data_IF_620309403999
#
_entry.id   IF_620309403999
#
_cell.length_a   1.000
_cell.length_b   1.000
_cell.length_c   1.000
_cell.angle_alpha   90.00
_cell.angle_beta   90.00
_cell.angle_gamma   90.00
#
_symmetry.space_group_name_H-M   'P 1'
#
loop_
_entity.id
_entity.type
_entity.pdbx_description
1 polymer ?
#
# COMPACT_ATOMS: atom_id res chain seq x y z
N UNK A 1 -1.67 10.07 17.76
CA UNK A 1 -0.95 11.00 17.86
C UNK A 1 0.40 11.91 16.83
N UNK A 2 0.32 12.91 17.17
CA UNK A 2 1.18 14.19 16.55
C UNK A 2 2.56 14.94 17.61
N UNK A 3 3.67 14.72 17.13
CA UNK A 3 4.71 14.59 17.96
C UNK A 3 5.35 15.81 17.42
N UNK A 4 5.84 17.18 18.15
CA UNK A 4 6.05 18.67 16.87
C UNK A 4 7.58 18.88 17.53
N UNK A 5 8.51 19.17 16.72
CA UNK A 5 10.00 19.65 17.25
C UNK A 5 9.51 21.07 18.05
N UNK A 6 10.22 21.92 19.24
CA UNK A 6 9.76 22.83 19.87
C UNK A 6 10.43 24.42 18.96
N UNK A 7 10.84 24.03 17.84
CA UNK A 7 10.72 25.27 16.80
C UNK A 7 9.90 24.91 15.66
N UNK A 8 9.26 26.31 14.81
CA UNK A 8 9.04 26.63 13.99
C UNK A 8 7.38 26.12 13.87
N UNK A 9 7.06 25.81 14.62
CA UNK A 9 5.37 24.94 15.16
C UNK A 9 4.52 25.31 13.40
N UNK A 10 4.63 26.56 12.97
CA UNK A 10 3.35 27.08 12.44
C UNK A 10 3.91 27.57 10.80
N UNK A 11 5.47 27.11 10.37
CA UNK A 11 6.20 26.85 9.39
C UNK A 11 6.28 25.44 8.83
N UNK A 12 5.80 25.34 6.72
CA UNK A 12 6.06 24.70 6.18
C UNK A 12 7.32 23.54 6.51
N UNK A 13 7.38 22.36 6.66
CA UNK A 13 8.61 21.45 7.39
C UNK A 13 8.72 19.98 7.04
N UNK A 14 9.10 19.23 7.69
CA UNK A 14 9.25 17.74 7.44
C UNK A 14 7.78 17.12 8.06
N UNK A 15 7.54 16.04 7.47
CA UNK A 15 6.37 15.58 8.41
C UNK A 15 7.13 14.13 7.95
N UNK A 16 6.65 13.44 9.71
CA UNK A 16 7.39 12.01 9.62
C UNK A 16 5.91 11.02 10.15
N UNK A 17 5.96 10.49 8.87
CA UNK A 17 4.46 9.02 9.11
C UNK A 17 4.99 7.58 9.62
N UNK A 18 4.40 7.67 10.47
CA UNK A 18 4.39 6.39 11.09
C UNK A 18 3.26 5.53 11.36
N UNK A 19 2.61 4.06 11.07
CA UNK A 19 1.74 3.80 11.83
C UNK A 19 1.78 2.49 13.09
N UNK A 20 1.31 2.21 14.02
CA UNK A 20 1.23 1.80 14.78
C UNK A 20 0.36 0.61 15.42
N UNK A 21 -0.45 0.52 14.40
CA UNK A 21 -1.07 -0.58 14.18
C UNK A 21 -0.60 -2.14 13.31
N UNK A 22 -0.69 -2.96 13.54
CA UNK A 22 -0.31 -4.44 13.06
C UNK A 22 -1.70 -4.88 12.54
N UNK A 23 -1.17 -5.89 11.65
CA UNK A 23 -1.99 -6.97 11.30
C UNK A 23 -2.48 -8.03 12.03
N UNK A 24 -0.95 -8.41 12.82
CA UNK A 24 -1.14 -9.64 14.12
C UNK A 24 -2.06 -9.12 15.29
N UNK A 25 -2.97 -10.71 15.21
CA UNK A 25 -3.56 -11.02 16.39
C UNK A 25 -3.53 -10.34 17.71
N UNK A 26 -4.11 -10.00 18.65
CA UNK A 26 -3.92 -9.88 19.99
C UNK A 26 -3.31 -11.05 20.54
N UNK A 27 -2.15 -11.58 20.96
CA UNK A 27 -1.93 -12.49 21.74
C UNK A 27 -0.62 -13.61 20.82
N UNK A 28 -0.42 -12.96 19.36
CA UNK A 28 0.54 -13.18 18.89
C UNK A 28 1.87 -13.02 19.09
N UNK A 29 2.53 -11.98 20.29
CA UNK A 29 3.80 -12.05 20.99
C UNK A 29 4.13 -13.03 22.23
N UNK A 30 3.06 -13.46 22.60
CA UNK A 30 3.18 -14.77 23.64
C UNK A 30 3.59 -15.86 23.41
N UNK A 31 2.79 -16.37 21.59
CA UNK A 31 2.14 -17.49 21.14
C UNK A 31 3.32 -17.69 19.71
N UNK A 32 2.78 -16.57 18.73
CA UNK A 32 3.07 -17.13 17.32
C UNK A 32 4.20 -16.68 16.70
N UNK A 33 4.54 -15.52 17.31
CA UNK A 33 5.98 -14.38 17.15
C UNK A 33 6.46 -14.24 18.56
N UNK A 34 6.87 -14.70 19.43
CA UNK A 34 7.44 -14.31 20.52
C UNK A 34 8.88 -13.56 20.17
N UNK A 35 8.81 -12.14 20.92
CA UNK A 35 10.27 -11.29 20.65
C UNK A 35 11.18 -12.15 21.34
N UNK A 36 12.59 -11.83 19.83
CA UNK A 36 13.40 -12.94 20.13
C UNK A 36 15.12 -12.06 19.45
N UNK A 37 15.62 -12.19 19.55
CA UNK A 37 17.02 -11.72 18.92
C UNK A 37 17.95 -13.00 18.81
N UNK A 38 18.63 -13.38 17.52
CA UNK A 38 19.36 -14.30 16.80
C UNK A 38 20.27 -13.91 16.12
N UNK A 39 21.76 -13.60 17.00
CA UNK A 39 22.95 -12.74 15.78
C UNK A 39 22.54 -11.37 15.48
N UNK A 40 21.99 -11.21 14.24
CA UNK A 40 21.67 -9.82 13.57
C UNK A 40 20.54 -9.77 13.15
N UNK A 41 19.42 -10.89 14.02
CA UNK A 41 18.18 -10.30 13.23
C UNK A 41 17.13 -9.99 14.59
N UNK A 42 16.18 -9.62 14.60
CA UNK A 42 15.49 -9.13 15.90
C UNK A 42 13.96 -9.65 15.44
N UNK A 43 13.50 -10.45 16.16
CA UNK A 43 11.82 -11.15 15.56
C UNK A 43 10.98 -10.62 16.64
N UNK A 44 9.67 -10.38 16.14
CA UNK A 44 8.20 -10.04 16.83
C UNK A 44 6.91 -8.88 15.84
N UNK A 45 5.58 -9.07 16.16
CA UNK A 45 4.98 -8.94 15.34
C UNK A 45 5.17 -6.70 15.66
N UNK A 46 5.18 -7.08 13.77
CA UNK A 46 4.93 -5.12 13.53
C UNK A 46 6.54 -4.64 13.87
N UNK A 47 7.53 -5.43 14.37
CA UNK A 47 9.03 -4.92 14.55
C UNK A 47 9.22 -4.67 13.25
N UNK A 48 8.97 -4.79 12.56
CA UNK A 48 9.57 -4.83 10.54
C UNK A 48 8.22 -3.78 10.32
N UNK A 49 7.36 -3.84 10.21
CA UNK A 49 6.37 -3.66 9.46
C UNK A 49 5.23 -2.45 11.14
N UNK A 50 5.42 -1.17 11.52
CA UNK A 50 6.56 -0.53 10.92
C UNK A 50 7.23 0.09 12.39
N UNK A 51 6.64 -0.49 13.77
CA UNK A 51 7.40 -0.39 14.85
C UNK A 51 9.39 0.32 15.26
N UNK A 52 9.78 -0.28 14.33
CA UNK A 52 10.95 -0.39 13.76
C UNK A 52 11.39 0.78 13.40
N UNK A 53 10.90 1.12 12.24
CA UNK A 53 10.88 2.40 11.66
C UNK A 53 10.12 3.78 12.15
N UNK A 54 9.11 3.70 13.22
CA UNK A 54 8.94 4.48 14.18
C UNK A 54 9.55 4.94 14.78
N UNK A 55 9.68 3.67 16.17
CA UNK A 55 11.41 3.97 17.19
C UNK A 55 12.36 4.84 16.29
N UNK A 56 13.11 4.36 15.11
CA UNK A 56 14.09 5.04 15.19
C UNK A 56 14.25 6.33 14.36
N UNK A 57 12.46 6.86 13.80
CA UNK A 57 12.64 8.17 13.34
C UNK A 57 12.22 9.17 14.92
N UNK A 58 11.75 8.65 15.52
CA UNK A 58 11.40 9.04 16.80
C UNK A 58 12.59 9.58 17.73
N UNK A 59 13.46 8.55 17.85
CA UNK A 59 14.75 8.22 18.48
C UNK A 59 16.07 9.50 17.75
N UNK A 60 15.95 9.83 16.43
CA UNK A 60 16.33 10.61 15.59
C UNK A 60 16.11 12.26 16.07
N UNK A 61 14.59 12.61 15.88
CA UNK A 61 13.93 13.66 16.46
C UNK A 61 14.82 13.86 17.60
N UNK A 62 14.20 12.79 18.88
CA UNK A 62 14.61 12.98 20.09
C UNK A 62 15.96 13.55 20.43
N UNK A 63 16.76 12.83 19.39
CA UNK A 63 18.44 13.38 19.81
C UNK A 63 18.57 14.82 19.20
N UNK A 64 18.05 14.98 17.79
CA UNK A 64 18.22 16.76 17.58
C UNK A 64 17.77 17.79 18.24
N UNK A 65 16.66 17.22 18.77
CA UNK A 65 16.41 18.38 19.99
C UNK A 65 16.69 18.45 21.66
N UNK A 66 17.88 17.40 21.30
CA UNK A 66 18.35 17.01 22.68
C UNK A 66 19.86 17.95 22.64
N UNK A 67 20.43 17.26 21.21
CA UNK A 67 21.65 17.88 20.54
C UNK A 67 21.14 19.35 20.53
N UNK A 68 20.32 19.85 20.28
CA UNK A 68 20.42 21.48 20.06
C UNK A 68 20.82 21.75 18.51
N UNK A 69 20.64 20.56 17.85
CA UNK A 69 21.91 21.01 16.03
C UNK A 69 20.79 21.34 15.34
N UNK A 70 21.53 21.63 14.60
CA UNK A 70 20.90 22.07 13.14
C UNK A 70 19.88 21.90 12.75
N UNK A 71 18.42 22.40 12.79
CA UNK A 71 17.31 22.01 11.99
C UNK A 71 16.72 23.02 11.03
N UNK A 72 16.92 23.42 9.99
CA UNK A 72 16.38 24.20 8.93
C UNK A 72 14.62 24.32 9.07
N UNK A 73 14.03 23.30 9.23
CA UNK A 73 12.65 22.91 9.09
C UNK A 73 12.15 22.51 10.41
N UNK A 74 11.27 23.06 11.24
CA UNK A 74 10.34 22.02 11.84
C UNK A 74 9.95 20.76 11.14
N UNK A 75 9.92 20.03 12.47
CA UNK A 75 9.79 18.45 12.53
C UNK A 75 8.43 17.70 12.85
N UNK A 76 7.72 16.98 12.32
CA UNK A 76 6.28 16.56 12.80
C UNK A 76 6.35 15.65 12.76
N UNK A 77 6.06 14.58 13.63
CA UNK A 77 6.07 12.87 13.39
C UNK A 77 4.80 12.50 13.94
N UNK A 78 3.70 12.30 12.83
CA UNK A 78 2.36 11.86 13.20
C UNK A 78 2.36 10.15 13.33
N UNK A 79 1.98 9.54 14.18
CA UNK A 79 1.41 8.54 14.47
C UNK A 79 0.26 8.23 14.22
N UNK A 80 -0.26 7.11 13.48
CA UNK A 80 -1.69 6.39 12.97
C UNK A 80 -1.99 5.51 13.36
N UNK A 81 -2.89 4.80 13.19
CA UNK A 81 -3.32 3.46 13.89
C UNK A 81 -4.69 3.06 13.04
N UNK A 82 -4.38 2.97 12.16
CA UNK A 82 -5.22 1.92 11.10
C UNK A 82 -5.05 2.14 9.86
N UNK A 83 -4.12 2.67 9.28
CA UNK A 83 -3.25 1.91 8.18
C UNK A 83 -3.63 0.53 7.60
N UNK A 84 -3.56 -0.88 8.26
CA UNK A 84 -3.30 -1.86 8.08
C UNK A 84 -5.17 -2.24 7.36
N UNK A 85 -5.84 -1.40 7.51
CA UNK A 85 -7.58 -1.47 7.60
C UNK A 85 -7.34 -0.53 6.55
N UNK A 86 -6.52 0.52 5.81
CA UNK A 86 -6.86 1.64 4.55
C UNK A 86 -6.74 2.57 5.07
N UNK A 87 -6.29 3.25 6.45
CA UNK A 87 -6.70 4.63 7.17
C UNK A 87 -7.87 5.57 6.89
N UNK A 88 -9.21 4.22 7.56
CA UNK A 88 -10.28 5.23 7.32
C UNK A 88 -10.30 5.96 7.81
N UNK A 89 -9.81 6.15 9.14
CA UNK A 89 -9.81 7.17 10.18
C UNK A 89 -9.20 8.39 9.96
N UNK A 90 -7.64 7.58 9.65
CA UNK A 90 -6.26 8.86 9.87
C UNK A 90 -6.33 9.76 8.72
N UNK A 91 -6.97 9.07 7.50
CA UNK A 91 -6.52 9.86 5.94
C UNK A 91 -6.30 11.26 5.94
N UNK A 92 -7.94 11.84 6.48
CA UNK A 92 -7.91 13.26 6.44
C UNK A 92 -6.90 14.12 7.81
N UNK A 93 -6.55 13.09 8.63
CA UNK A 93 -5.34 14.00 8.97
C UNK A 93 -4.05 13.82 8.57
N UNK A 94 -3.61 12.40 7.57
CA UNK A 94 -2.06 12.73 7.20
C UNK A 94 -2.59 13.83 5.94
N UNK A 95 -3.88 13.78 4.99
CA UNK A 95 -3.22 14.78 4.32
C UNK A 95 -3.65 16.01 4.50
N UNK A 96 -3.99 16.75 5.50
CA UNK A 96 -4.39 17.77 6.50
C UNK A 96 -2.95 17.98 6.65
N UNK A 97 -1.86 17.07 7.38
CA UNK A 97 -0.67 17.13 7.57
C UNK A 97 0.28 17.28 6.30
N UNK A 98 0.15 16.67 5.52
CA UNK A 98 0.76 16.73 4.40
C UNK A 98 0.98 17.41 3.24
N UNK A 99 -0.42 18.86 3.52
CA UNK A 99 -0.32 20.30 3.16
C UNK A 99 0.36 20.99 3.65
N UNK A 100 1.24 20.93 4.93
CA UNK A 100 1.81 21.59 5.67
C UNK A 100 2.99 21.10 5.56
N UNK A 101 2.88 19.81 4.69
CA UNK A 101 5.00 19.26 4.60
C UNK A 101 5.13 20.43 3.34
N UNK A 102 6.86 20.37 3.42
CA UNK A 102 7.57 20.97 2.45
C UNK A 102 8.22 19.50 1.58
N UNK A 103 8.22 18.31 3.06
CA UNK A 103 9.03 17.14 2.50
C UNK A 103 8.20 15.84 3.44
N UNK A 104 7.56 14.84 2.54
CA UNK A 104 7.41 13.25 3.72
C UNK A 104 7.98 12.83 3.86
N UNK A 105 8.44 12.12 4.82
CA UNK A 105 9.20 11.00 5.40
C UNK A 105 8.65 9.51 5.92
N UNK A 106 8.13 8.88 5.07
CA UNK A 106 7.38 7.61 5.62
C UNK A 106 8.21 6.68 6.13
N UNK A 107 7.91 6.39 7.35
CA UNK A 107 8.92 5.25 7.91
C UNK A 107 8.71 3.57 7.61
N UNK A 108 7.72 3.37 6.92
CA UNK A 108 7.73 1.80 6.28
C UNK A 108 9.08 1.29 6.43
N UNK A 109 9.19 -0.08 6.30
CA UNK A 109 10.27 -1.11 6.27
C UNK A 109 11.09 -0.58 5.05
N UNK A 110 12.14 -0.82 4.79
CA UNK A 110 13.18 -0.77 3.85
C UNK A 110 13.03 -1.66 2.75
N UNK A 111 12.83 -1.75 1.80
CA UNK A 111 12.51 -2.82 0.58
C UNK A 111 13.92 -3.70 0.06
N UNK A 112 13.63 -4.86 0.32
CA UNK A 112 14.60 -6.13 -0.43
C UNK A 112 16.11 -5.63 0.03
N UNK A 113 16.24 -5.21 1.35
CA UNK A 113 17.74 -4.67 1.87
C UNK A 113 18.11 -3.06 1.25
N UNK A 114 18.13 -2.34 1.75
CA UNK A 114 18.48 -0.65 1.11
C UNK A 114 17.53 -0.20 0.08
N UNK A 115 16.61 -0.75 -0.05
CA UNK A 115 15.59 0.22 -1.19
C UNK A 115 14.79 0.96 -0.47
N UNK A 116 14.80 1.97 -1.26
CA UNK A 116 12.96 3.11 -0.72
C UNK A 116 12.43 3.33 -2.05
N UNK A 117 11.06 3.58 -1.36
CA UNK A 117 9.39 3.80 -2.69
C UNK A 117 9.44 5.63 -2.74
N UNK A 118 10.21 5.77 -3.69
CA UNK A 118 10.02 7.02 -4.94
C UNK A 118 8.41 7.49 -6.21
N UNK A 119 8.23 6.03 -6.03
CA UNK A 119 7.15 5.89 -7.05
C UNK A 119 5.92 5.16 -6.05
N UNK A 120 4.64 5.09 -6.39
CA UNK A 120 3.95 4.16 -6.47
C UNK A 120 2.20 4.48 -7.69
N UNK A 121 3.50 3.67 -8.28
CA UNK A 121 2.82 4.16 -9.66
C UNK A 121 1.46 3.20 -10.11
N UNK A 122 0.38 3.32 -10.58
CA UNK A 122 -1.02 2.60 -11.24
C UNK A 122 -1.96 2.63 -10.39
N UNK A 123 -2.56 2.05 -10.57
CA UNK A 123 -4.11 1.45 -9.40
C UNK A 123 -4.45 0.25 -9.12
N UNK A 124 -5.68 0.86 -8.50
CA UNK A 124 -6.27 -0.34 -8.13
C UNK A 124 -7.28 -0.55 -7.80
N UNK A 125 -8.65 -1.67 -8.14
CA UNK A 125 -9.92 -1.80 -7.87
C UNK A 125 -10.28 -3.08 -7.75
N UNK A 126 -11.77 -3.38 -7.44
CA UNK A 126 -13.07 -4.17 -6.93
C UNK A 126 -13.67 -4.37 -7.99
N UNK A 127 -14.21 -5.38 -8.76
CA UNK A 127 -15.27 -5.50 -9.55
C UNK A 127 -15.91 -6.59 -9.05
N UNK A 128 -17.39 -6.18 -8.61
CA UNK A 128 -18.49 -7.33 -8.56
C UNK A 128 -19.02 -7.37 -9.57
N UNK A 129 -19.39 -8.72 -10.25
CA UNK A 129 -20.00 -8.82 -11.52
C UNK A 129 -21.51 -9.43 -11.09
N UNK A 130 -22.63 -9.36 -11.07
CA UNK A 130 -24.02 -9.60 -11.19
C UNK A 130 -24.35 -10.23 -12.65
N UNK A 131 -24.80 -11.59 -12.48
CA UNK A 131 -25.57 -12.41 -13.69
C UNK A 131 -26.81 -12.67 -13.56
N UNK A 132 -27.96 -11.62 -14.08
CA UNK A 132 -29.37 -12.28 -14.14
C UNK A 132 -30.02 -13.16 -15.79
N UNK A 133 -29.95 -14.70 -15.49
CA UNK A 133 -30.56 -15.34 -16.84
C UNK A 133 -32.06 -15.71 -16.35
N UNK A 134 -32.40 -16.77 -16.70
CA UNK A 134 -33.81 -17.32 -16.46
C UNK A 134 -33.95 -18.69 -16.33
N UNK A 135 -34.92 -19.05 -15.14
CA UNK A 135 -34.67 -20.67 -14.86
C UNK A 135 -35.34 -21.32 -15.75
N UNK A 136 -35.36 -22.26 -15.81
CA UNK A 136 -36.02 -23.49 -16.67
C UNK A 136 -35.74 -24.58 -16.28
N UNK A 137 -36.52 -26.41 -16.12
CA UNK A 137 -35.75 -27.44 -15.95
C UNK A 137 -35.01 -27.76 -16.75
N UNK A 138 -33.89 -28.86 -16.06
CA UNK A 138 -33.21 -28.89 -16.70
C UNK A 138 -33.02 -30.13 -18.07
N UNK A 139 -34.00 -30.62 -18.33
CA UNK A 139 -34.73 -31.81 -19.14
C UNK A 139 -35.36 -30.50 -20.22
N UNK A 140 -35.78 -28.94 -20.27
CA UNK A 140 -35.84 -28.25 -21.17
C UNK A 140 -34.76 -26.92 -21.14
N UNK A 141 -33.80 -27.11 -21.24
CA UNK A 141 -32.63 -25.84 -20.87
C UNK A 141 -32.73 -25.07 -22.09
N UNK A 142 -33.43 -25.29 -23.20
CA UNK A 142 -33.44 -24.08 -24.31
C UNK A 142 -34.55 -22.66 -24.18
N UNK A 143 -35.38 -23.37 -22.23
CA UNK A 143 -36.44 -22.47 -22.21
C UNK A 143 -35.74 -21.34 -21.02
N UNK A 144 -34.73 -21.76 -20.81
CA UNK A 144 -33.84 -20.76 -19.81
C UNK A 144 -32.80 -20.23 -20.41
N UNK A 145 -32.00 -19.33 -19.66
CA UNK A 145 -30.98 -18.54 -19.81
C UNK A 145 -29.89 -18.63 -19.24
N UNK A 146 -28.67 -19.54 -18.57
CA UNK A 146 -27.87 -19.78 -18.16
C UNK A 146 -27.15 -18.95 -17.44
N UNK A 147 -26.91 -18.25 -16.33
CA UNK A 147 -26.21 -16.86 -15.68
C UNK A 147 -25.24 -17.22 -15.53
N UNK A 148 -24.97 -19.02 -15.03
CA UNK A 148 -23.64 -19.76 -14.82
C UNK A 148 -22.66 -19.46 -16.07
N UNK A 149 -23.52 -20.04 -16.97
CA UNK A 149 -22.72 -20.33 -18.38
C UNK A 149 -22.16 -18.74 -19.10
N UNK A 150 -23.27 -17.80 -18.52
CA UNK A 150 -22.90 -16.49 -19.03
C UNK A 150 -21.32 -15.84 -18.13
N UNK A 151 -21.72 -16.09 -17.10
CA UNK A 151 -20.70 -15.84 -15.87
C UNK A 151 -19.31 -16.09 -16.29
N UNK A 152 -19.28 -17.53 -16.39
CA UNK A 152 -18.13 -18.13 -17.01
C UNK A 152 -17.42 -17.63 -18.01
N UNK A 153 -17.70 -17.47 -19.27
CA UNK A 153 -17.71 -16.74 -20.19
C UNK A 153 -16.47 -15.17 -20.26
N UNK A 154 -17.25 -14.67 -18.97
CA UNK A 154 -16.83 -13.04 -18.63
C UNK A 154 -15.62 -13.00 -17.20
N UNK A 155 -15.91 -14.29 -16.44
CA UNK A 155 -14.39 -14.67 -16.06
C UNK A 155 -13.50 -15.04 -16.84
N UNK A 156 -13.19 -15.95 -17.80
CA UNK A 156 -12.72 -16.18 -18.96
C UNK A 156 -11.90 -14.97 -19.43
N UNK A 157 -12.97 -14.00 -20.18
CA UNK A 157 -12.66 -12.75 -20.50
C UNK A 157 -11.80 -11.75 -19.47
N UNK A 158 -12.16 -11.58 -18.34
CA UNK A 158 -11.20 -10.81 -16.89
C UNK A 158 -9.70 -11.76 -17.26
N UNK A 159 -9.91 -13.07 -16.66
CA UNK A 159 -8.57 -13.63 -16.58
C UNK A 159 -7.84 -13.04 -17.96
N UNK A 160 -8.41 -12.97 -19.14
CA UNK A 160 -7.25 -13.28 -20.08
C UNK A 160 -7.18 -11.56 -20.45
N UNK A 161 -7.46 -11.01 -19.62
CA UNK A 161 -6.91 -9.46 -19.54
C UNK A 161 -5.76 -9.14 -19.17
N UNK A 162 -5.37 -10.28 -18.01
CA UNK A 162 -4.02 -10.37 -17.73
C UNK A 162 -2.57 -9.80 -18.28
N UNK A 163 -1.88 -9.27 -18.35
CA UNK A 163 -0.54 -8.63 -19.20
C UNK A 163 0.25 -8.90 -17.38
N UNK A 164 0.90 -9.69 -17.76
CA UNK A 164 2.14 -9.64 -16.59
C UNK A 164 3.29 -9.22 -16.68
N UNK A 165 4.11 -9.11 -18.26
CA UNK A 165 4.87 -8.06 -18.72
C UNK A 165 4.76 -6.62 -18.77
N UNK A 166 3.37 -5.96 -18.23
CA UNK A 166 3.19 -4.88 -18.17
C UNK A 166 2.82 -4.42 -16.89
N UNK A 167 2.58 -5.70 -16.36
CA UNK A 167 2.13 -5.93 -15.03
C UNK A 167 0.83 -5.55 -14.41
N UNK A 168 -0.13 -5.94 -15.43
CA UNK A 168 -1.48 -5.98 -15.34
C UNK A 168 -2.00 -7.16 -14.67
N UNK A 169 -2.55 -7.13 -13.19
CA UNK A 169 -3.01 -8.64 -12.59
C UNK A 169 -4.22 -8.43 -12.26
N UNK A 170 -5.31 -8.94 -13.06
CA UNK A 170 -6.88 -9.55 -12.48
C UNK A 170 -6.84 -10.79 -11.72
N UNK A 171 -7.22 -10.65 -10.54
CA UNK A 171 -7.64 -12.16 -9.87
C UNK A 171 -9.14 -12.20 -9.77
N UNK A 172 -9.65 -13.09 -10.31
CA UNK A 172 -11.27 -13.36 -9.85
C UNK A 172 -11.39 -14.38 -8.31
N UNK A 173 -11.25 -14.01 -7.20
CA UNK A 173 -11.49 -14.53 -5.78
C UNK A 173 -12.56 -15.00 -5.60
N UNK A 174 -13.74 -14.65 -5.76
CA UNK A 174 -15.05 -15.43 -5.35
C UNK A 174 -15.77 -15.43 -6.73
N UNK A 175 -16.78 -16.87 -6.77
CA UNK A 175 -17.97 -17.13 -7.39
C UNK A 175 -18.54 -17.56 -7.17
N UNK A 176 -20.02 -17.93 -7.59
CA UNK A 176 -21.29 -18.33 -6.81
C UNK A 176 -22.24 -18.43 -8.12
N UNK A 177 -23.30 -19.21 -7.73
CA UNK A 177 -24.34 -19.04 -9.02
C UNK A 177 -25.03 -20.67 -9.13
N UNK A 178 -26.64 -20.70 -9.24
CA UNK A 178 -27.35 -21.63 -9.02
C UNK A 178 -28.10 -22.02 -7.93
N UNK A 179 -28.46 -23.00 -7.53
CA UNK A 179 -29.77 -23.40 -6.50
C UNK A 179 -29.18 -25.24 -6.32
N UNK A 180 -29.48 -25.59 -7.82
CA UNK A 180 -29.63 -27.49 -8.34
C UNK A 180 -29.83 -27.66 -9.70
N UNK A 181 -29.26 -28.98 -9.55
CA UNK A 181 -28.55 -29.87 -10.80
C UNK A 181 -30.51 -29.95 -11.77
N UNK A 182 -31.20 -29.44 -10.67
CA UNK A 182 -32.15 -29.93 -11.61
C UNK A 182 -33.08 -28.30 -12.91
N UNK A 183 -32.34 -27.78 -12.34
CA UNK A 183 -32.39 -25.84 -12.90
C UNK A 183 -31.77 -25.26 -13.40
N UNK A 184 -32.14 -24.59 -14.84
CA UNK A 184 -31.46 -23.46 -15.25
C UNK A 184 -30.98 -22.34 -14.01
N UNK A 185 -29.79 -22.41 -14.10
CA UNK A 185 -29.21 -21.33 -12.98
C UNK A 185 -30.28 -19.71 -13.52
N UNK A 186 -30.61 -18.78 -12.70
CA UNK A 186 -31.03 -17.76 -13.36
C UNK A 186 -30.47 -16.58 -12.39
N UNK A 187 -29.51 -17.15 -11.73
CA UNK A 187 -28.44 -16.39 -11.21
C UNK A 187 -26.65 -17.00 -10.87
N UNK A 188 -26.01 -15.75 -11.01
CA UNK A 188 -25.36 -15.58 -10.63
C UNK A 188 -23.78 -14.75 -10.28
N UNK A 189 -22.47 -14.85 -9.51
CA UNK A 189 -22.23 -13.92 -9.07
C UNK A 189 -20.32 -13.69 -9.60
N UNK A 190 -19.56 -12.91 -9.45
CA UNK A 190 -18.19 -13.21 -9.16
C UNK A 190 -17.18 -11.77 -8.62
N UNK A 191 -16.28 -11.92 -7.91
CA UNK A 191 -15.63 -10.68 -7.57
C UNK A 191 -14.34 -11.08 -7.62
N UNK A 192 -13.71 -9.88 -8.29
CA UNK A 192 -12.13 -9.94 -9.00
C UNK A 192 -11.44 -8.52 -8.29
N UNK A 193 -10.28 -8.61 -8.19
CA UNK A 193 -9.49 -7.58 -7.72
C UNK A 193 -8.73 -7.25 -8.49
N UNK A 194 -8.30 -5.86 -9.04
CA UNK A 194 -7.40 -5.51 -9.68
C UNK A 194 -6.45 -4.84 -9.48
N UNK A 195 -5.22 -4.78 -9.87
CA UNK A 195 -3.82 -4.37 -9.60
C UNK A 195 -2.76 -3.96 -10.92
N UNK A 196 -2.83 -2.77 -11.10
CA UNK A 196 -1.75 -2.65 -12.53
C UNK A 196 -0.71 -1.34 -11.65
N UNK A 197 0.52 -1.59 -12.40
CA UNK A 197 1.92 -0.60 -12.37
C UNK A 197 1.47 0.56 -13.05
N UNK A 198 0.83 0.40 -14.32
CA UNK A 198 0.31 1.44 -15.01
C UNK A 198 -1.30 1.79 -15.33
N UNK A 199 -1.16 3.07 -14.99
CA UNK A 199 -2.29 4.18 -14.48
C UNK A 199 -3.41 4.13 -15.83
N UNK A 200 -3.07 4.15 -17.14
CA UNK A 200 -3.82 4.14 -18.37
C UNK A 200 -4.70 3.09 -18.77
N UNK A 201 -3.05 1.81 -18.59
CA UNK A 201 -3.99 0.21 -18.72
C UNK A 201 -4.70 -0.24 -17.85
N UNK A 202 -4.54 0.29 -16.39
CA UNK A 202 -5.64 0.32 -15.17
C UNK A 202 -7.28 0.65 -15.67
N UNK A 203 -7.26 1.82 -15.97
CA UNK A 203 -8.26 3.04 -16.34
C UNK A 203 -8.77 2.28 -18.05
N UNK A 204 -8.28 1.84 -18.90
CA UNK A 204 -8.57 1.25 -20.05
C UNK A 204 -9.39 -0.07 -19.75
N UNK A 205 -8.80 -0.95 -18.73
CA UNK A 205 -9.60 -2.05 -18.26
C UNK A 205 -10.80 -2.38 -17.45
N UNK A 206 -10.54 -1.41 -16.70
CA UNK A 206 -11.95 -0.62 -16.17
C UNK A 206 -12.79 -0.27 -16.60
N UNK A 207 -12.63 0.58 -17.59
CA UNK A 207 -13.50 0.76 -18.82
C UNK A 207 -13.99 -0.54 -19.67
N UNK A 208 -13.51 -1.10 -19.93
CA UNK A 208 -13.82 -2.50 -20.38
C UNK A 208 -14.60 -3.64 -19.29
N UNK A 209 -14.23 -3.61 -18.19
CA UNK A 209 -15.03 -4.10 -17.25
C UNK A 209 -16.13 -3.28 -16.98
N UNK A 210 -16.69 -2.22 -16.76
CA UNK A 210 -17.88 -1.57 -16.58
C UNK A 210 -18.89 -1.96 -18.52
N UNK A 211 -17.72 -1.89 -19.52
CA UNK A 211 -18.72 -2.03 -20.75
C UNK A 211 -19.09 -3.46 -20.86
N UNK A 212 -19.13 -4.13 -20.12
CA UNK A 212 -19.09 -5.59 -20.23
C UNK A 212 -20.81 -5.83 -20.76
N UNK A 213 -20.99 -6.78 -22.04
CA UNK A 213 -22.08 -6.95 -23.22
C UNK A 213 -22.50 -7.61 -22.64
N UNK A 214 -23.97 -8.89 -22.49
CA UNK A 214 -23.74 -10.02 -22.07
C UNK A 214 -24.20 -10.07 -23.72
N UNK A 215 -23.09 -11.67 -23.70
CA UNK A 215 -23.19 -12.98 -25.05
C UNK A 215 -24.73 -13.27 -25.12
N UNK A 216 -25.44 -13.44 -24.17
CA UNK A 216 -26.74 -13.75 -24.59
C UNK A 216 -27.72 -12.82 -24.32
N UNK A 217 -28.37 -12.54 -25.91
CA UNK A 217 -29.29 -10.89 -25.12
C UNK A 217 -30.47 -10.82 -24.76
N UNK A 218 -30.72 -12.19 -24.07
CA UNK A 218 -31.44 -12.19 -22.87
C UNK A 218 -31.63 -12.34 -21.69
N UNK A 219 -29.78 -12.39 -21.21
CA UNK A 219 -28.78 -12.37 -20.13
C UNK A 219 -28.88 -10.86 -19.91
N UNK A 220 -29.10 -10.56 -18.23
CA UNK A 220 -28.79 -9.04 -17.80
C UNK A 220 -26.76 -9.29 -17.11
N UNK A 221 -26.51 -8.48 -17.21
CA UNK A 221 -24.95 -8.53 -16.64
C UNK A 221 -24.83 -6.89 -16.00
N UNK A 222 -24.59 -6.63 -14.51
CA UNK A 222 -24.12 -5.81 -13.84
C UNK A 222 -22.74 -6.08 -13.36
N UNK A 223 -22.12 -4.84 -14.06
CA UNK A 223 -20.88 -4.96 -13.35
C UNK A 223 -20.59 -3.11 -12.14
N UNK A 224 -20.12 -3.68 -10.86
CA UNK A 224 -19.85 -2.89 -10.22
C UNK A 224 -18.42 -2.67 -9.72
N UNK A 225 -18.11 -1.36 -10.34
CA UNK A 225 -16.47 -0.91 -9.78
C UNK A 225 -16.40 -0.23 -8.92
N UNK A 226 -15.19 -0.73 -7.65
CA UNK A 226 -14.60 0.82 -6.84
C UNK A 226 -13.70 0.65 -7.14
N UNK A 227 -13.12 1.78 -7.01
CA UNK A 227 -11.95 2.18 -7.38
C UNK A 227 -10.65 1.64 -5.67
N UNK A 228 -9.60 1.55 -5.91
CA UNK A 228 -9.18 1.85 -4.51
C UNK A 228 -8.91 3.22 -3.85
N UNK A 229 -9.05 3.30 -2.79
CA UNK A 229 -8.63 4.44 -1.81
C UNK A 229 -7.37 5.30 -2.32
N UNK A 230 -6.19 4.52 -1.96
CA UNK A 230 -5.09 4.68 -1.96
C UNK A 230 -5.01 5.25 -3.49
N UNK A 231 -4.33 6.24 -3.60
CA UNK A 231 -4.21 7.37 -5.48
C UNK A 231 -2.98 6.82 -5.67
N UNK A 232 -2.35 6.22 -6.74
CA UNK A 232 -1.08 6.10 -6.75
C UNK A 232 -0.30 7.30 -7.13
N UNK A 233 1.21 7.52 -7.04
CA UNK A 233 1.97 8.67 -7.48
C UNK A 233 3.48 8.45 -8.30
N UNK A 234 3.78 9.33 -8.82
CA UNK A 234 5.26 9.07 -9.94
C UNK A 234 6.01 9.73 -9.02
N UNK A 235 7.66 9.54 -9.30
CA UNK A 235 8.63 10.12 -8.83
C UNK A 235 8.82 11.53 -9.83
N UNK A 236 7.98 12.44 -9.15
CA UNK A 236 8.60 13.89 -10.03
C UNK A 236 9.86 14.37 -9.61
N UNK A 237 9.91 15.27 -10.17
CA UNK A 237 11.70 16.39 -10.30
C UNK A 237 11.61 16.55 -8.57
N UNK A 238 10.91 17.20 -8.06
CA UNK A 238 10.80 17.28 -6.38
C UNK A 238 11.11 16.05 -5.27
N UNK A 239 10.54 14.57 -6.16
CA UNK A 239 10.82 13.65 -5.28
C UNK A 239 12.26 13.23 -5.70
N UNK A 240 12.53 13.48 -7.10
CA UNK A 240 13.96 12.71 -7.40
C UNK A 240 15.11 13.41 -6.90
N UNK A 241 14.81 14.96 -6.58
CA UNK A 241 15.72 16.07 -5.80
C UNK A 241 15.97 15.11 -4.23
N UNK A 242 14.77 15.05 -3.35
CA UNK A 242 14.58 14.52 -2.25
C UNK A 242 15.73 13.34 -2.22
N UNK A 243 15.19 11.88 -3.29
CA UNK A 243 15.43 11.11 -3.12
C UNK A 243 17.10 11.48 -3.13
N UNK A 244 17.68 11.86 -4.61
CA UNK A 244 19.46 11.99 -4.56
C UNK A 244 19.75 13.00 -2.94
N UNK A 245 19.55 13.46 -2.56
CA UNK A 245 19.93 14.34 -1.34
C UNK A 245 20.07 12.95 -0.46
N UNK A 246 19.02 12.37 -0.08
CA UNK A 246 18.97 11.03 1.03
C UNK A 246 20.16 10.29 0.34
N UNK A 247 20.21 9.37 -1.10
CA UNK A 247 20.66 8.63 -1.40
C UNK A 247 22.40 9.62 -1.06
N UNK A 248 22.75 10.59 -1.42
CA UNK A 248 24.30 10.73 -1.07
C UNK A 248 24.79 10.84 0.84
N UNK A 249 23.42 10.90 1.28
CA UNK A 249 23.88 10.93 2.64
C UNK A 249 23.97 9.71 3.20
N UNK A 250 23.45 9.08 2.99
CA UNK A 250 23.18 6.84 2.63
C UNK A 250 24.43 6.62 2.52
N UNK A 251 24.89 7.34 1.49
CA UNK A 251 26.43 6.64 0.86
C UNK A 251 27.60 7.39 2.22
N UNK A 252 27.43 8.88 2.53
CA UNK A 252 28.68 9.02 3.64
C UNK A 252 28.55 8.59 4.67
N UNK A 253 27.02 7.39 4.92
CA UNK A 253 26.58 6.57 6.22
C UNK A 253 27.33 5.54 5.95
N UNK A 254 27.59 5.00 4.72
CA UNK A 254 28.71 3.98 4.24
C UNK A 254 27.26 2.88 3.63
N UNK A 255 26.20 3.04 2.82
CA UNK A 255 25.31 2.09 2.71
C UNK A 255 24.99 2.80 1.17
N UNK A 256 24.07 2.02 0.11
CA UNK A 256 23.28 2.34 -0.78
C UNK A 256 22.32 2.44 -0.20
N UNK A 257 21.57 3.27 -1.58
CA UNK A 257 19.87 3.86 -1.00
C UNK A 257 19.43 3.77 -2.54
N UNK A 258 18.61 2.37 -2.95
CA UNK A 258 17.71 2.55 -3.94
C UNK A 258 16.44 3.09 -3.92
N UNK A 259 16.37 3.97 -5.36
CA UNK A 259 15.09 4.35 -5.26
C UNK A 259 14.15 3.69 -6.23
N UNK A 260 12.78 2.96 -5.84
CA UNK A 260 11.89 1.76 -6.58
C UNK A 260 10.81 2.46 -6.63
N UNK A 261 9.81 1.86 -7.82
CA UNK A 261 8.80 2.06 -7.82
C UNK A 261 8.33 0.70 -6.42
N UNK A 262 7.61 1.20 -5.71
CA UNK A 262 6.61 0.23 -4.66
C UNK A 262 5.43 -0.25 -5.49
N UNK A 263 4.82 -0.68 -4.91
CA UNK A 263 3.20 -1.60 -5.10
C UNK A 263 2.54 0.05 -4.43
N UNK A 264 1.18 0.26 -4.89
CA UNK A 264 -0.12 0.66 -4.45
C UNK A 264 -0.28 0.12 -3.04
N UNK A 265 -0.21 0.81 -2.18
CA UNK A 265 -0.92 0.38 -0.78
C UNK A 265 -0.62 0.69 0.75
N UNK A 266 0.03 1.84 0.44
CA UNK A 266 0.73 3.01 1.94
C UNK A 266 0.36 3.74 1.92
N UNK A 267 0.29 5.04 3.57
CA UNK A 267 0.00 6.27 3.63
C UNK A 267 0.54 7.24 2.73
N UNK A 268 2.44 6.49 2.31
CA UNK A 268 2.99 7.30 1.42
C UNK A 268 1.89 8.04 0.32
N UNK A 269 1.17 7.28 -0.69
CA UNK A 269 0.16 7.76 -1.65
C UNK A 269 -0.94 8.35 -1.00
N UNK A 270 -0.84 8.94 0.10
CA UNK A 270 -2.19 10.00 0.75
C UNK A 270 -0.89 11.08 1.21
N UNK A 271 0.39 10.88 1.24
CA UNK A 271 1.33 12.57 1.51
C UNK A 271 1.81 12.59 0.05
N UNK A 272 2.23 12.14 -0.99
CA UNK A 272 2.45 12.35 -1.81
C UNK A 272 1.74 12.76 -2.95
N UNK A 273 0.29 13.09 -2.47
CA UNK A 273 -0.29 13.78 -3.19
C UNK A 273 -0.14 15.74 -3.16
N UNK A 274 0.37 15.54 -1.93
CA UNK A 274 0.23 17.33 -1.37
C UNK A 274 2.19 17.69 -1.16
N UNK A 275 2.82 16.85 -1.17
CA UNK A 275 4.74 17.12 -0.50
C UNK A 275 5.11 15.68 -1.24
N UNK A 276 7.06 16.54 -1.47
CA UNK A 276 7.62 15.44 -2.09
C UNK A 276 8.04 13.93 -0.75
N UNK A 277 7.56 13.30 -1.27
CA UNK A 277 7.27 11.94 -0.58
C UNK A 277 8.39 11.10 -0.69
N UNK A 278 9.43 10.37 0.36
CA UNK A 278 9.62 8.82 0.49
C UNK A 278 9.01 8.32 1.48
N UNK A 279 9.50 6.79 0.84
CA UNK A 279 8.58 6.26 1.83
C UNK A 279 9.64 4.77 1.71
N UNK A 280 9.51 3.87 2.47
CA UNK A 280 10.87 2.60 3.52
C UNK A 280 11.61 3.22 4.00
N UNK A 281 11.46 4.38 4.57
CA UNK A 281 12.60 5.17 5.62
C UNK A 281 12.91 4.77 6.93
N UNK A 282 12.26 3.07 7.22
CA UNK A 282 12.32 2.26 8.23
C UNK A 282 14.00 1.18 8.11
N UNK A 283 13.90 0.23 9.20
CA UNK A 283 14.75 -0.92 8.80
C UNK A 283 14.85 -1.94 8.18
N UNK A 284 15.98 -2.35 7.88
CA UNK A 284 15.84 -3.38 6.74
C UNK A 284 15.27 -4.54 7.68
N UNK A 285 15.17 -5.74 7.28
CA UNK A 285 14.10 -6.64 7.11
C UNK A 285 13.23 -7.51 6.14
N UNK A 286 12.61 -8.79 6.31
CA UNK A 286 12.07 -9.44 6.10
C UNK A 286 10.61 -9.93 6.65
N UNK A 287 9.93 -10.48 5.73
CA UNK A 287 8.53 -11.56 6.61
C UNK A 287 7.09 -10.19 7.33
N UNK A 288 7.41 -9.10 6.50
CA UNK A 288 6.21 -8.50 6.94
C UNK A 288 4.53 -8.99 6.61
N UNK A 289 4.08 -9.39 7.29
CA UNK A 289 2.40 -10.17 7.56
C UNK A 289 2.41 -11.37 7.59
N UNK A 290 3.61 -11.81 8.28
CA UNK A 290 4.25 -13.03 8.76
C UNK A 290 4.51 -13.28 9.91
N UNK A 291 4.64 -14.75 10.52
CA UNK A 291 5.05 -15.37 12.06
C UNK A 291 6.69 -15.42 11.68
N UNK A 292 7.00 -14.91 10.44
CA UNK A 292 8.71 -15.19 10.31
C UNK A 292 9.60 -13.39 10.32
N UNK A 293 8.18 -12.24 10.88
CA UNK A 293 8.56 -11.16 10.77
C UNK A 293 9.85 -10.39 11.54
N UNK A 294 10.93 -9.88 11.02
CA UNK A 294 11.78 -9.71 11.47
C UNK A 294 12.37 -8.28 11.14
N UNK A 295 13.60 -8.18 11.39
CA UNK A 295 14.39 -6.85 10.98
C UNK A 295 16.12 -7.25 11.75
N UNK A 296 16.75 -6.77 10.77
CA UNK A 296 18.36 -6.57 11.03
C UNK A 296 18.71 -5.73 11.80
N UNK A 297 19.04 -5.84 12.63
CA UNK A 297 19.40 -5.17 13.95
C UNK A 297 20.43 -4.44 13.51
N UNK A 298 21.50 -4.71 12.61
CA UNK A 298 22.82 -3.54 11.81
C UNK A 298 22.30 -2.29 11.01
N UNK A 299 20.76 -2.81 10.91
CA UNK A 299 20.51 -1.68 9.67
C UNK A 299 19.87 -0.44 10.89
N UNK A 300 19.93 -0.79 12.03
CA UNK A 300 18.83 0.75 13.01
C UNK A 300 19.30 1.87 12.71
N UNK A 301 20.97 1.10 13.07
CA UNK A 301 21.97 2.84 13.40
C UNK A 301 22.22 3.94 11.97
N UNK A 302 22.65 2.81 10.39
CA UNK A 302 22.42 3.80 9.54
C UNK A 302 21.48 4.00 9.18
N UNK A 303 19.81 3.50 9.10
CA UNK A 303 18.60 4.09 9.11
C UNK A 303 18.48 5.29 9.71
N UNK A 304 18.79 5.10 11.31
CA UNK A 304 18.31 6.34 12.29
C UNK A 304 19.24 7.57 11.74
N UNK A 305 20.71 7.35 11.41
CA UNK A 305 21.53 8.40 11.40
C UNK A 305 21.03 9.23 9.83
N UNK A 306 20.64 8.24 8.81
CA UNK A 306 19.70 9.02 7.42
C UNK A 306 18.31 9.93 8.02
N UNK A 307 18.25 9.22 8.90
CA UNK A 307 16.60 10.69 8.90
C UNK A 307 17.09 11.48 10.06
N UNK A 308 17.80 11.35 11.17
CA UNK A 308 18.64 12.69 11.83
C UNK A 308 18.88 13.45 10.39
N UNK A 309 20.11 12.86 9.82
CA UNK A 309 21.08 13.81 8.88
C UNK A 309 19.95 14.62 7.73
N UNK A 310 19.16 13.78 7.46
CA UNK A 310 17.87 14.33 6.45
C UNK A 310 17.45 15.65 6.95
N UNK A 311 16.95 15.25 9.07
CA UNK A 311 15.93 16.72 9.37
C UNK A 311 17.20 17.91 9.69
N UNK A 312 18.76 17.35 9.96
CA UNK A 312 19.35 18.43 9.91
C UNK A 312 19.70 19.41 8.39
N UNK A 313 19.48 18.30 7.45
CA UNK A 313 19.81 18.96 5.89
C UNK A 313 18.58 19.71 5.39
N UNK A 314 17.64 19.10 4.84
CA UNK A 314 16.52 19.67 4.36
C UNK A 314 16.16 20.79 4.68
N UNK A 315 16.09 21.76 3.71
CA UNK A 315 15.90 23.27 3.63
C UNK A 315 14.76 23.91 2.58
#
# INVERSE_FOLDING_TARGET
LLVSSPWGSDEPGILVLSHIDTVHPVGTLDSDLPFRVEGDTAYGPGIYDMKGGALIAFAALCHLVRAGGPAKLPVRHLFVSDEEVGSPTSRALIEEEARRARYALVTEPARDGGKIVTSRKGATASFNLQVTGRSAHSLGPQDGRSAVLELARHILDLESMNNYDKGLYINVGVIGGGTSTGIVPDHAFAEASLYSFDRELAEETIARVRGLKPYDPDVKIEATVKMGRRPGYEKTPEIEALFQHAHKLASEIGFELVGVNGPIGGDANFTAQFAPTLDGMGPDGQGAHSHEEQIIVSSLVPRATLLLRLFETLG
#
